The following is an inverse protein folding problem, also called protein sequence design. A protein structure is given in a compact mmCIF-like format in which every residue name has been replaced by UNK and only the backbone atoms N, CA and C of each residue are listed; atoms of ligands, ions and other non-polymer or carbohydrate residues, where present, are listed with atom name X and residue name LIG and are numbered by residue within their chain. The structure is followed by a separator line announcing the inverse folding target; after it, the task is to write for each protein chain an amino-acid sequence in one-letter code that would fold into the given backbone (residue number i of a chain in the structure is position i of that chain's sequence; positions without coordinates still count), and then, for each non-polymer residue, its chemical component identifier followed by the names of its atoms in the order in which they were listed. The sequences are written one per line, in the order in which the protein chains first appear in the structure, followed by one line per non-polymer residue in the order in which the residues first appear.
data_IF_680680729490
#
_entry.id   IF_680680729490
#
_cell.length_a   1.000
_cell.length_b   1.000
_cell.length_c   1.000
_cell.angle_alpha   90.00
_cell.angle_beta   90.00
_cell.angle_gamma   90.00
#
_symmetry.space_group_name_H-M   'P 1'
#
loop_
_entity.id
_entity.type
_entity.pdbx_description
1 polymer ?
#
# COMPACT_ATOMS: atom_id res chain seq x y z
N UNK A 1 4.38 -44.15 42.22
CA UNK A 1 3.25 -43.42 41.95
C UNK A 1 3.46 -42.41 41.12
N UNK A 2 2.70 -42.83 40.04
CA UNK A 2 2.75 -41.93 39.26
C UNK A 2 2.06 -40.43 38.96
N UNK A 3 2.17 -39.39 39.16
CA UNK A 3 1.65 -38.02 39.04
C UNK A 3 1.49 -37.75 38.09
N UNK A 4 0.48 -38.11 37.17
CA UNK A 4 0.09 -37.40 36.01
C UNK A 4 0.10 -35.51 36.03
N UNK A 5 0.31 -34.84 35.42
CA UNK A 5 0.80 -33.93 35.64
C UNK A 5 -0.34 -33.18 34.23
N UNK A 6 -1.52 -33.04 34.44
CA UNK A 6 -2.89 -32.31 34.30
C UNK A 6 -1.95 -30.88 32.97
N UNK A 7 -2.14 -31.62 31.49
CA UNK A 7 -2.10 -30.64 30.40
C UNK A 7 -2.83 -29.79 30.70
N UNK A 8 -2.81 -28.24 31.20
CA UNK A 8 -3.76 -27.17 31.19
C UNK A 8 -3.79 -27.02 29.44
N UNK A 9 -4.93 -26.90 28.68
CA UNK A 9 -4.83 -26.45 27.07
C UNK A 9 -4.70 -24.72 27.40
N UNK A 10 -4.26 -24.20 26.45
CA UNK A 10 -3.92 -22.65 26.19
C UNK A 10 -5.16 -21.77 26.68
N UNK A 11 -5.34 -20.92 27.24
CA UNK A 11 -6.37 -19.86 27.67
C UNK A 11 -7.05 -19.76 26.03
N UNK A 12 -8.91 -20.03 26.30
CA UNK A 12 -9.70 -19.40 24.82
C UNK A 12 -9.78 -17.74 25.46
N UNK A 13 -9.04 -17.17 24.33
CA UNK A 13 -9.04 -15.51 24.04
C UNK A 13 -10.50 -15.78 24.50
N UNK A 14 -11.06 -14.93 25.34
CA UNK A 14 -12.45 -14.34 25.40
C UNK A 14 -12.64 -13.17 24.48
N UNK A 15 -12.99 -13.65 23.19
CA UNK A 15 -13.66 -12.57 22.11
C UNK A 15 -14.22 -11.64 23.17
N UNK A 16 -13.98 -10.28 23.20
CA UNK A 16 -14.61 -9.48 23.73
C UNK A 16 -15.79 -9.12 22.78
N UNK A 17 -17.15 -8.92 23.69
CA UNK A 17 -18.12 -8.65 23.20
C UNK A 17 -18.40 -7.30 22.15
N UNK A 18 -17.29 -6.20 22.90
CA UNK A 18 -16.93 -4.75 22.79
C UNK A 18 -16.79 -4.72 21.26
N UNK A 19 -15.45 -5.30 21.14
CA UNK A 19 -15.44 -5.55 19.85
C UNK A 19 -16.00 -5.99 18.71
N UNK A 20 -16.61 -7.21 19.07
CA UNK A 20 -17.87 -7.74 17.87
C UNK A 20 -18.90 -6.39 17.58
N UNK A 21 -19.23 -6.01 18.66
CA UNK A 21 -20.45 -4.71 18.69
C UNK A 21 -19.84 -3.33 17.57
N UNK A 22 -18.86 -3.04 18.45
CA UNK A 22 -18.29 -2.11 17.24
C UNK A 22 -17.87 -2.42 16.27
N UNK A 23 -17.76 -3.33 15.55
CA UNK A 23 -17.38 -3.86 14.21
C UNK A 23 -18.38 -4.19 13.56
N UNK A 24 -19.38 -4.14 13.85
CA UNK A 24 -20.95 -4.41 13.48
C UNK A 24 -21.48 -3.42 13.36
N UNK A 25 -21.44 -2.36 14.54
CA UNK A 25 -21.70 -1.03 14.21
C UNK A 25 -20.76 -0.17 12.67
N UNK A 26 -19.55 -0.57 13.04
CA UNK A 26 -18.96 0.25 11.55
C UNK A 26 -19.39 -0.01 10.31
N UNK A 27 -19.91 -1.84 10.52
CA UNK A 27 -20.54 -2.32 9.18
C UNK A 27 -21.88 -1.84 8.68
N UNK A 28 -22.45 -1.82 9.78
CA UNK A 28 -24.02 -1.15 9.76
C UNK A 28 -23.71 0.64 9.26
N UNK A 29 -22.67 1.37 9.55
CA UNK A 29 -22.25 2.82 9.63
C UNK A 29 -22.13 2.48 8.27
N UNK A 30 -21.73 1.71 7.53
CA UNK A 30 -20.62 1.85 6.35
C UNK A 30 -21.88 1.52 5.07
N UNK A 31 -22.37 0.58 5.49
CA UNK A 31 -23.50 -0.11 4.71
C UNK A 31 -24.70 1.77 4.80
N UNK A 32 -24.99 1.62 5.61
CA UNK A 32 -26.09 3.25 5.66
C UNK A 32 -25.29 4.56 5.23
N UNK A 33 -24.24 4.75 5.14
CA UNK A 33 -23.99 5.80 4.29
C UNK A 33 -23.52 5.28 2.66
N UNK A 34 -23.40 4.02 2.47
CA UNK A 34 -23.62 3.63 1.02
C UNK A 34 -24.61 3.98 0.59
N UNK A 35 -25.58 3.50 1.40
CA UNK A 35 -27.19 3.69 0.76
C UNK A 35 -27.53 5.07 0.73
N UNK A 36 -27.33 5.93 1.98
CA UNK A 36 -27.48 7.54 1.26
C UNK A 36 -27.23 7.64 0.35
N UNK A 37 -25.54 7.50 -0.20
CA UNK A 37 -25.01 8.21 -1.24
C UNK A 37 -25.46 7.82 -2.12
N UNK A 38 -25.57 6.45 -2.91
CA UNK A 38 -26.49 5.40 -3.93
C UNK A 38 -27.78 6.63 -3.94
N UNK A 39 -29.08 6.42 -2.65
CA UNK A 39 -29.76 7.35 -2.98
C UNK A 39 -29.89 8.76 -3.28
N UNK A 40 -29.30 9.24 -2.31
CA UNK A 40 -28.83 10.61 -2.89
C UNK A 40 -28.12 10.76 -4.92
N UNK A 41 -27.60 9.99 -5.22
CA UNK A 41 -27.07 9.86 -6.47
C UNK A 41 -28.02 9.25 -7.30
N UNK A 42 -29.46 8.59 -7.12
CA UNK A 42 -30.01 7.68 -7.86
C UNK A 42 -30.14 8.24 -9.64
N UNK A 43 -30.48 9.27 -9.70
CA UNK A 43 -30.89 9.85 -10.55
C UNK A 43 -29.54 9.76 -11.51
N UNK A 44 -28.19 10.18 -11.36
CA UNK A 44 -27.26 10.46 -12.08
C UNK A 44 -26.52 9.51 -12.22
N UNK A 45 -26.86 8.15 -11.57
CA UNK A 45 -26.32 6.29 -11.54
C UNK A 45 -27.65 6.08 -13.08
N UNK A 46 -29.05 6.24 -12.68
CA UNK A 46 -29.72 5.41 -13.97
C UNK A 46 -29.63 6.22 -15.01
N UNK A 47 -29.03 7.84 -15.26
CA UNK A 47 -28.76 8.26 -16.18
C UNK A 47 -27.08 7.86 -17.01
N UNK A 48 -26.59 7.76 -16.07
CA UNK A 48 -24.87 7.12 -16.17
C UNK A 48 -25.39 5.49 -16.79
N UNK A 49 -25.96 4.75 -15.74
CA UNK A 49 -26.10 3.09 -16.76
C UNK A 49 -27.17 3.39 -17.49
N UNK A 50 -28.04 4.16 -18.16
CA UNK A 50 -28.92 3.91 -19.13
C UNK A 50 -27.94 4.75 -20.39
N UNK A 51 -26.83 5.03 -20.74
CA UNK A 51 -25.65 5.28 -21.58
C UNK A 51 -25.06 4.19 -22.06
N UNK A 52 -24.94 3.77 -23.71
CA UNK A 52 -24.23 3.42 -24.39
C UNK A 52 -23.13 3.18 -23.81
N UNK A 53 -22.13 2.27 -22.94
CA UNK A 53 -21.00 1.96 -22.16
C UNK A 53 -20.05 2.02 -23.66
N UNK A 54 -18.82 2.49 -24.01
CA UNK A 54 -17.90 1.90 -24.46
C UNK A 54 -16.64 0.85 -23.98
N UNK A 55 -17.41 -0.28 -24.51
CA UNK A 55 -16.87 -1.41 -23.21
C UNK A 55 -15.17 -1.55 -24.01
N UNK A 56 -14.75 -1.01 -25.16
CA UNK A 56 -13.34 -1.24 -25.63
C UNK A 56 -12.30 -0.34 -24.23
N UNK A 57 -13.34 1.06 -23.94
CA UNK A 57 -12.29 2.14 -23.10
C UNK A 57 -12.67 1.15 -21.62
N UNK A 58 -13.55 0.47 -21.24
CA UNK A 58 -13.33 -0.53 -20.26
C UNK A 58 -12.69 -1.22 -20.19
N UNK A 59 -12.39 -2.13 -20.82
CA UNK A 59 -11.84 -3.32 -21.01
C UNK A 59 -10.14 -3.03 -20.78
N UNK A 60 -10.04 -1.78 -21.83
CA UNK A 60 -8.62 -1.22 -21.71
C UNK A 60 -8.36 -0.88 -20.25
N UNK A 61 -9.37 0.15 -19.83
CA UNK A 61 -8.83 0.90 -18.14
C UNK A 61 -8.57 -0.15 -17.46
N UNK A 62 -9.43 -1.60 -16.94
CA UNK A 62 -9.76 -2.50 -16.20
C UNK A 62 -8.06 -3.28 -16.52
N UNK A 63 -7.56 -2.84 -18.28
CA UNK A 63 -6.20 -4.15 -18.18
C UNK A 63 -5.43 -3.77 -17.69
N UNK A 64 -5.34 -1.83 -17.88
CA UNK A 64 -4.40 -0.52 -17.20
C UNK A 64 -4.12 -1.09 -15.77
N UNK A 65 -5.65 -1.14 -14.90
CA UNK A 65 -5.53 -1.12 -13.45
C UNK A 65 -4.91 -2.67 -13.09
N UNK A 66 -5.49 -3.76 -14.10
CA UNK A 66 -4.72 -5.04 -13.80
C UNK A 66 -2.90 -4.85 -13.58
N UNK A 67 -2.94 -4.09 -14.63
CA UNK A 67 -1.29 -3.93 -14.66
C UNK A 67 -0.25 -3.22 -13.63
N UNK A 68 -1.04 -2.57 -13.12
CA UNK A 68 -0.92 -1.49 -12.04
C UNK A 68 -0.34 -2.48 -11.13
N UNK A 69 -1.72 -3.10 -10.51
CA UNK A 69 -1.49 -4.60 -9.04
C UNK A 69 -0.71 -5.15 -9.37
N UNK A 70 0.14 -5.73 -10.94
CA UNK A 70 1.11 -6.81 -11.23
C UNK A 70 2.32 -5.87 -10.48
N UNK A 71 2.44 -4.83 -11.36
CA UNK A 71 3.52 -4.03 -10.98
C UNK A 71 4.09 -4.09 -9.45
N UNK A 72 2.86 -3.50 -8.98
CA UNK A 72 3.07 -3.88 -7.26
C UNK A 72 3.03 -5.18 -6.57
N UNK A 73 3.09 -5.89 -7.07
CA UNK A 73 3.49 -7.30 -6.94
C UNK A 73 4.75 -7.63 -7.20
N UNK A 74 4.89 -7.09 -8.22
CA UNK A 74 6.33 -7.53 -8.91
C UNK A 74 7.60 -6.71 -8.02
N UNK A 75 7.22 -5.23 -7.73
CA UNK A 75 7.78 -4.90 -6.83
C UNK A 75 7.96 -5.41 -5.58
N UNK A 76 7.35 -6.05 -4.87
CA UNK A 76 7.52 -6.48 -3.45
C UNK A 76 8.29 -7.99 -4.04
N UNK A 77 8.03 -8.88 -4.97
CA UNK A 77 8.92 -10.34 -5.34
C UNK A 77 10.10 -9.56 -5.41
N UNK A 78 10.96 -8.37 -6.16
CA UNK A 78 12.12 -7.56 -6.24
C UNK A 78 12.96 -7.05 -4.79
N UNK A 79 11.62 -6.81 -4.13
CA UNK A 79 12.18 -6.59 -2.58
C UNK A 79 12.74 -7.73 -1.75
N UNK A 80 11.82 -8.70 -1.48
CA UNK A 80 12.06 -9.69 -1.27
C UNK A 80 12.75 -10.77 -1.73
N UNK A 81 13.05 -10.70 -2.62
CA UNK A 81 14.02 -12.10 -2.91
C UNK A 81 15.87 -11.16 -2.76
N UNK A 82 15.81 -10.04 -2.30
CA UNK A 82 16.90 -10.01 -1.88
C UNK A 82 17.42 -10.25 -0.33
N UNK A 83 15.99 -10.83 0.21
CA UNK A 83 16.32 -11.70 1.46
C UNK A 83 16.17 -13.33 1.29
N UNK A 84 15.42 -13.28 0.77
CA UNK A 84 14.87 -14.71 -0.07
C UNK A 84 15.45 -15.65 -1.79
N UNK A 85 16.11 -15.32 -1.98
CA UNK A 85 16.44 -15.82 -3.33
C UNK A 85 15.54 -17.10 -4.37
N UNK A 86 15.03 -17.60 -3.15
CA UNK A 86 14.32 -18.97 -3.64
C UNK A 86 12.99 -18.46 -3.82
N UNK A 87 11.97 -17.46 -3.62
CA UNK A 87 11.16 -16.50 -3.66
C UNK A 87 10.86 -16.95 -4.85
N UNK A 88 9.66 -17.52 -5.67
CA UNK A 88 9.39 -17.76 -7.49
C UNK A 88 8.59 -16.19 -7.37
N UNK A 89 8.51 -15.85 -8.66
CA UNK A 89 7.62 -14.81 -8.75
C UNK A 89 5.54 -15.35 -9.17
N UNK A 90 5.85 -16.30 -9.93
CA UNK A 90 4.54 -17.36 -9.97
C UNK A 90 3.90 -16.94 -7.99
N UNK A 91 4.79 -17.83 -7.14
CA UNK A 91 4.29 -17.72 -6.01
C UNK A 91 3.33 -16.46 -5.53
N UNK A 92 4.21 -15.06 -5.74
CA UNK A 92 4.38 -13.56 -5.45
C UNK A 92 2.83 -13.34 -5.72
N UNK A 93 2.74 -13.55 -7.15
CA UNK A 93 1.46 -12.74 -7.98
C UNK A 93 0.48 -13.93 -7.07
N UNK A 94 0.45 -15.27 -6.95
CA UNK A 94 -0.38 -15.61 -6.70
C UNK A 94 -0.97 -15.20 -5.07
N UNK A 95 0.05 -14.76 -4.57
CA UNK A 95 -0.01 -13.96 -2.88
C UNK A 95 -0.84 -12.80 -3.34
N UNK A 96 0.00 -12.21 -4.19
CA UNK A 96 -0.80 -10.69 -4.18
C UNK A 96 -2.08 -10.74 -4.57
N UNK A 97 -2.05 -11.45 -5.79
CA UNK A 97 -3.85 -11.66 -5.41
C UNK A 97 -4.80 -12.32 -4.15
N UNK A 98 -4.21 -13.39 -4.05
CA UNK A 98 -4.78 -13.56 -2.40
C UNK A 98 -5.10 -12.30 -1.91
N UNK A 99 -3.91 -11.68 -1.55
CA UNK A 99 -3.75 -10.79 -0.71
C UNK A 99 -4.58 -9.66 -0.99
N UNK A 100 -4.77 -9.15 -2.24
CA UNK A 100 -5.78 -7.64 -2.46
C UNK A 100 -7.34 -8.76 -1.94
N UNK A 101 -7.60 -10.04 -2.32
CA UNK A 101 -8.79 -10.39 -2.32
C UNK A 101 -9.16 -10.10 -0.70
N UNK A 102 -8.13 -10.57 -0.16
CA UNK A 102 -8.47 -10.39 1.86
C UNK A 102 -8.67 -9.01 2.18
N UNK A 103 -7.34 -7.98 1.46
CA UNK A 103 -7.53 -6.76 1.56
C UNK A 103 -9.12 -5.88 1.72
N UNK A 104 -9.90 -7.07 0.55
CA UNK A 104 -11.41 -6.30 0.40
C UNK A 104 -12.09 -6.94 1.81
N UNK A 105 -11.85 -7.89 1.91
CA UNK A 105 -12.61 -8.31 3.45
C UNK A 105 -12.51 -7.78 4.54
N UNK A 106 -10.93 -8.04 5.03
CA UNK A 106 -10.68 -7.25 6.18
C UNK A 106 -10.36 -5.86 6.17
N UNK A 107 -11.52 -5.17 7.15
CA UNK A 107 -11.24 -3.40 7.05
C UNK A 107 -9.72 -3.40 7.44
N UNK A 108 -8.80 -2.57 7.20
CA UNK A 108 -7.54 -1.68 7.30
C UNK A 108 -6.65 -1.97 6.19
N UNK A 109 -7.02 -2.76 5.27
CA UNK A 109 -6.23 -3.28 4.22
C UNK A 109 -5.05 -4.16 4.75
N UNK A 110 -4.85 -4.25 5.99
CA UNK A 110 -3.87 -5.38 6.84
C UNK A 110 -3.80 -7.20 6.13
N UNK A 111 -4.76 -7.13 5.51
CA UNK A 111 -4.90 -8.53 5.54
C UNK A 111 -4.13 -9.53 4.25
N UNK A 112 -4.63 -8.81 3.68
CA UNK A 112 -2.98 -9.22 2.12
C UNK A 112 -1.48 -8.91 2.90
N UNK A 113 -1.13 -8.13 3.62
CA UNK A 113 0.30 -8.18 3.93
C UNK A 113 0.27 -9.33 5.01
N UNK A 114 -0.98 -9.68 6.09
CA UNK A 114 -0.75 -10.81 6.86
C UNK A 114 -0.63 -12.22 6.26
N UNK A 115 -0.92 -12.78 5.29
CA UNK A 115 -0.80 -13.38 4.41
C UNK A 115 0.03 -13.95 3.62
N UNK A 116 1.17 -12.44 3.40
CA UNK A 116 2.50 -12.42 2.71
C UNK A 116 3.36 -12.67 3.72
N UNK A 117 2.97 -12.10 5.10
CA UNK A 117 3.97 -12.34 6.26
C UNK A 117 4.11 -13.91 6.45
N UNK A 118 2.72 -14.38 7.17
CA UNK A 118 3.01 -15.77 7.00
C UNK A 118 3.94 -16.64 5.92
N UNK A 119 3.23 -16.22 4.91
CA UNK A 119 3.91 -17.39 3.82
C UNK A 119 5.50 -17.26 3.92
N UNK A 120 6.04 -15.86 4.10
CA UNK A 120 7.54 -15.11 4.11
C UNK A 120 8.18 -16.48 5.44
N UNK A 121 6.81 -16.60 6.72
CA UNK A 121 7.44 -17.59 7.63
C UNK A 121 7.37 -18.96 7.59
N UNK A 122 6.34 -19.43 6.71
CA UNK A 122 6.87 -20.87 6.52
C UNK A 122 7.93 -21.38 5.21
N UNK A 123 8.68 -20.11 5.00
CA UNK A 123 9.91 -20.12 4.21
C UNK A 123 10.64 -19.96 5.13
N UNK A 124 10.45 -20.10 6.63
CA UNK A 124 12.03 -20.29 7.37
C UNK A 124 12.40 -18.34 7.50
N UNK A 125 11.53 -17.63 6.99
CA UNK A 125 12.00 -16.32 7.50
C UNK A 125 11.82 -15.56 8.66
N UNK A 126 12.68 -15.11 9.47
CA UNK A 126 12.52 -14.55 10.88
C UNK A 126 11.20 -13.33 10.59
N UNK A 127 10.33 -13.34 11.50
CA UNK A 127 8.73 -12.74 11.27
C UNK A 127 9.28 -11.36 11.85
N UNK A 128 10.19 -11.03 12.23
CA UNK A 128 10.77 -9.42 12.03
C UNK A 128 11.31 -9.18 10.53
N UNK A 129 11.60 -9.84 9.70
CA UNK A 129 12.08 -9.68 8.81
C UNK A 129 10.59 -9.62 7.58
N UNK A 130 9.76 -10.50 8.00
CA UNK A 130 8.82 -10.59 7.07
C UNK A 130 8.35 -9.23 6.68
N UNK A 131 8.05 -8.49 8.51
CA UNK A 131 7.58 -7.66 8.71
C UNK A 131 8.00 -6.24 8.41
N UNK A 132 9.93 -6.36 8.21
CA UNK A 132 10.06 -5.44 8.16
C UNK A 132 10.14 -5.00 6.34
N UNK A 133 10.26 -6.47 5.71
CA UNK A 133 9.92 -6.31 4.26
C UNK A 133 8.48 -5.60 3.62
N UNK A 134 7.50 -6.01 4.24
CA UNK A 134 6.19 -5.10 4.67
C UNK A 134 6.20 -3.45 4.40
N UNK A 135 7.03 -3.42 5.37
CA UNK A 135 7.50 -1.75 6.06
C UNK A 135 7.98 -0.90 5.20
N UNK A 136 8.81 -1.41 4.71
CA UNK A 136 9.60 -1.53 2.97
C UNK A 136 8.98 -0.85 2.12
N UNK A 137 8.30 -2.14 1.38
CA UNK A 137 7.57 -2.16 0.57
C UNK A 137 6.18 -0.49 0.64
N UNK A 138 5.53 -0.52 1.63
CA UNK A 138 4.83 0.50 1.92
C UNK A 138 5.65 2.08 1.45
N UNK A 139 6.61 2.05 2.51
CA UNK A 139 7.57 3.44 2.10
C UNK A 139 7.27 3.43 0.74
N UNK A 140 7.66 2.67 -0.16
CA UNK A 140 8.14 2.91 -1.75
C UNK A 140 7.04 2.92 -2.05
N UNK A 141 5.98 2.63 -1.97
CA UNK A 141 4.72 2.58 -2.10
C UNK A 141 4.31 4.12 -2.03
N UNK A 142 4.40 4.62 -0.80
CA UNK A 142 4.33 5.78 -0.82
C UNK A 142 4.87 7.17 -0.85
N UNK A 143 6.08 6.52 -1.43
CA UNK A 143 7.08 8.06 -1.83
C UNK A 143 6.88 7.57 -3.23
N UNK A 144 6.72 6.81 -4.05
CA UNK A 144 6.10 6.86 -5.15
C UNK A 144 4.67 7.27 -5.73
N UNK A 145 3.93 7.48 -4.65
CA UNK A 145 2.74 8.12 -4.89
C UNK A 145 3.33 9.68 -4.89
N UNK A 146 4.16 10.41 -3.88
CA UNK A 146 4.02 11.28 -3.79
C UNK A 146 5.06 12.28 -5.07
N UNK A 147 5.58 11.36 -5.17
CA UNK A 147 6.92 11.66 -6.38
C UNK A 147 5.93 12.01 -7.25
N UNK A 148 5.41 11.43 -7.86
CA UNK A 148 4.32 11.16 -9.13
C UNK A 148 3.10 12.44 -8.95
N UNK A 149 2.48 12.52 -7.51
CA UNK A 149 1.99 13.69 -7.43
C UNK A 149 2.75 15.09 -7.51
N UNK A 150 4.01 14.92 -6.87
CA UNK A 150 5.00 16.44 -7.49
C UNK A 150 5.49 16.55 -8.57
N UNK A 151 5.25 15.42 -9.37
CA UNK A 151 5.65 15.39 -11.09
C UNK A 151 4.67 16.23 -11.51
N UNK A 152 3.14 15.88 -11.27
CA UNK A 152 2.35 15.80 -11.97
C UNK A 152 1.72 17.50 -11.32
N UNK A 153 1.91 17.93 -10.12
CA UNK A 153 1.92 19.09 -9.85
C UNK A 153 2.77 20.17 -9.57
N UNK A 154 3.95 20.14 -9.94
CA UNK A 154 5.08 20.46 -11.22
C UNK A 154 4.40 21.10 -12.46
N UNK A 155 4.06 20.24 -13.05
CA UNK A 155 3.40 20.44 -14.75
C UNK A 155 2.17 21.42 -14.54
N UNK A 156 1.29 21.18 -13.69
CA UNK A 156 -0.02 21.70 -13.14
C UNK A 156 -0.06 23.37 -12.35
N UNK A 157 1.27 23.57 -12.22
CA UNK A 157 1.58 24.58 -11.13
C UNK A 157 1.08 26.47 -11.91
N UNK A 158 0.99 26.27 -12.95
CA UNK A 158 0.43 27.40 -13.52
C UNK A 158 -1.17 27.28 -13.33
N UNK A 159 -1.21 26.17 -14.22
CA UNK A 159 -3.12 25.93 -14.17
C UNK A 159 -3.54 26.08 -12.56
N UNK A 160 -3.04 25.67 -11.62
CA UNK A 160 -3.51 25.73 -10.39
C UNK A 160 -3.63 27.72 -9.74
N UNK A 161 -2.72 28.31 -10.23
CA UNK A 161 -2.76 29.90 -9.97
C UNK A 161 -4.37 30.03 -9.38
N UNK A 162 -5.39 29.90 -10.15
CA UNK A 162 -6.83 30.20 -9.57
C UNK A 162 -7.18 29.79 -8.70
N UNK A 163 -6.74 28.36 -8.12
CA UNK A 163 -7.32 27.30 -6.94
C UNK A 163 -6.11 27.31 -5.79
N UNK A 164 -6.61 28.04 -5.03
CA UNK A 164 -5.36 27.89 -3.37
C UNK A 164 -5.78 26.66 -2.93
N UNK A 165 -6.55 25.73 -2.89
CA UNK A 165 -6.64 24.57 -2.55
C UNK A 165 -5.44 23.23 -3.11
N UNK A 166 -6.02 23.49 -4.39
CA UNK A 166 -4.98 22.58 -5.36
C UNK A 166 -3.44 22.88 -5.26
N UNK A 167 -3.20 24.65 -5.08
CA UNK A 167 -1.80 24.65 -4.36
C UNK A 167 -1.23 23.97 -3.71
N UNK A 168 -2.06 24.28 -2.44
CA UNK A 168 -1.64 23.74 -1.33
C UNK A 168 -1.31 22.63 -1.26
N UNK A 169 -2.36 21.92 -1.81
CA UNK A 169 -2.04 20.06 -2.09
C UNK A 169 -0.49 19.59 -2.76
N UNK A 170 -0.58 20.54 -3.82
CA UNK A 170 0.93 20.32 -4.03
C UNK A 170 1.70 20.53 -3.61
N UNK A 171 2.51 21.27 -2.92
CA UNK A 171 3.21 21.94 -2.00
C UNK A 171 3.17 20.93 -0.81
N UNK A 172 1.85 20.66 -0.48
CA UNK A 172 2.29 18.97 0.93
C UNK A 172 2.73 17.67 0.15
N UNK A 173 2.03 17.49 -1.45
CA UNK A 173 2.82 16.46 -2.17
C UNK A 173 4.58 17.14 -2.28
N UNK A 174 4.84 18.20 -2.50
CA UNK A 174 6.17 18.24 -2.64
C UNK A 174 6.99 17.86 -1.42
N UNK A 175 6.14 18.35 -0.36
CA UNK A 175 6.92 18.85 1.28
C UNK A 175 6.91 16.53 1.74
N UNK A 176 6.09 15.95 1.29
CA UNK A 176 5.80 14.81 1.83
C UNK A 176 6.94 13.81 0.90
N UNK A 177 7.44 14.20 -0.17
CA UNK A 177 7.75 13.40 -1.36
C UNK A 177 9.21 13.62 -0.78
N UNK A 178 9.61 14.61 -0.39
CA UNK A 178 10.99 15.41 0.52
C UNK A 178 11.08 14.99 1.82
N UNK A 179 9.98 14.84 2.35
CA UNK A 179 10.45 14.13 4.30
C UNK A 179 10.47 12.39 3.32
N UNK A 180 9.45 11.70 2.57
CA UNK A 180 9.76 10.41 2.48
C UNK A 180 11.30 9.74 2.28
N UNK A 181 11.90 10.82 1.16
CA UNK A 181 13.73 10.98 0.81
C UNK A 181 14.37 10.74 1.58
N UNK A 182 14.32 11.89 2.57
CA UNK A 182 14.50 12.01 3.80
C UNK A 182 14.89 10.84 5.00
N UNK A 183 13.60 10.26 4.83
CA UNK A 183 13.30 9.37 6.10
C UNK A 183 14.34 7.93 5.37
N UNK A 184 13.68 7.95 3.88
CA UNK A 184 14.78 6.72 3.33
C UNK A 184 16.20 7.00 3.06
N UNK A 185 16.49 8.10 2.74
CA UNK A 185 18.10 8.32 3.40
C UNK A 185 18.40 8.18 4.05
N UNK A 186 17.85 8.30 5.28
CA UNK A 186 18.21 8.57 7.13
C UNK A 186 18.23 6.88 6.85
N UNK A 187 17.98 6.10 6.75
CA UNK A 187 17.28 5.01 7.07
C UNK A 187 18.49 3.97 6.59
N UNK A 188 18.40 4.24 5.51
CA UNK A 188 19.88 3.60 4.46
C UNK A 188 21.36 4.36 4.71
N UNK A 189 21.28 5.46 5.55
CA UNK A 189 22.57 5.79 5.95
C UNK A 189 22.54 5.66 7.39
N UNK A 190 21.79 5.19 7.98
CA UNK A 190 22.17 4.80 9.03
C UNK A 190 22.22 5.78 9.99
N UNK A 191 21.71 7.16 9.86
CA UNK A 191 21.49 7.68 10.75
C UNK A 191 20.83 7.23 11.90
N UNK A 192 19.78 7.10 12.16
CA UNK A 192 19.25 6.25 13.47
C UNK A 192 20.23 5.37 14.39
N UNK A 193 21.17 4.60 13.76
CA UNK A 193 22.18 4.11 14.62
C UNK A 193 23.06 5.07 15.35
N UNK A 194 23.39 6.12 14.83
CA UNK A 194 24.35 7.00 15.43
C UNK A 194 24.04 7.83 16.70
N UNK A 195 22.36 7.81 16.32
CA UNK A 195 21.56 8.43 17.87
C UNK A 195 20.98 7.82 18.74
N UNK A 196 21.28 5.96 18.29
CA UNK A 196 20.68 5.20 19.42
C UNK A 196 21.65 4.62 19.88
N UNK A 197 22.39 4.46 21.13
CA UNK A 197 23.78 3.86 21.59
C UNK A 197 23.23 2.94 21.50
N UNK A 198 24.47 2.29 21.39
CA UNK A 198 24.17 0.27 20.68
C UNK A 198 24.54 -0.05 22.29
N UNK A 199 23.33 0.01 22.96
CA UNK A 199 22.88 -0.94 24.12
C UNK A 199 23.62 -1.78 23.95
N UNK A 200 24.67 -2.49 24.49
CA UNK A 200 25.24 -4.23 24.45
C UNK A 200 23.87 -4.88 24.95
N UNK A 201 23.23 -4.50 25.72
CA UNK A 201 22.13 -5.61 26.08
C UNK A 201 20.66 -5.15 25.11
N UNK A 202 20.15 -6.19 25.07
CA UNK A 202 18.79 -6.13 24.30
C UNK A 202 18.03 -5.98 25.22
N UNK A 203 17.78 -4.44 25.23
CA UNK A 203 16.05 -4.23 25.74
C UNK A 203 15.48 -5.12 25.28
N UNK A 204 14.58 -6.14 26.11
CA UNK A 204 13.27 -6.74 26.01
C UNK A 204 11.98 -5.85 25.31
N UNK A 205 12.49 -4.59 24.88
CA UNK A 205 11.09 -4.00 24.77
C UNK A 205 11.11 -3.99 23.12
N UNK A 206 9.64 -4.28 22.43
CA UNK A 206 9.62 -4.54 21.10
C UNK A 206 9.80 -3.71 19.93
N UNK A 207 9.67 -2.36 20.71
CA UNK A 207 10.41 -1.11 19.48
C UNK A 207 11.89 -1.06 19.38
N UNK A 208 12.86 -1.78 20.20
CA UNK A 208 13.94 -2.10 20.01
C UNK A 208 14.12 -3.38 19.36
N UNK A 209 13.35 -4.89 19.10
CA UNK A 209 13.78 -5.40 17.86
C UNK A 209 13.10 -4.91 16.47
N UNK A 210 12.13 -3.68 16.42
CA UNK A 210 11.78 -3.39 15.11
C UNK A 210 13.14 -3.00 15.04
N UNK A 211 13.41 -1.61 15.65
CA UNK A 211 14.61 -0.81 14.80
C UNK A 211 16.08 -1.50 14.92
N UNK A 212 16.01 -2.66 15.54
CA UNK A 212 17.24 -3.85 15.21
C UNK A 212 17.16 -4.49 13.98
N UNK A 213 16.10 -4.60 13.55
CA UNK A 213 15.69 -5.13 12.31
C UNK A 213 15.51 -4.61 11.25
N UNK A 214 14.83 -3.24 11.64
CA UNK A 214 15.02 -2.31 10.21
C UNK A 214 16.52 -1.87 10.08
N UNK A 215 17.34 -1.95 11.10
CA UNK A 215 18.93 -1.68 10.50
C UNK A 215 19.38 -2.68 9.87
N UNK A 216 19.20 -3.96 10.21
CA UNK A 216 19.52 -5.07 9.90
C UNK A 216 18.94 -5.40 8.14
N UNK A 217 17.90 -4.63 8.22
CA UNK A 217 17.21 -4.85 6.38
C UNK A 217 17.94 -3.45 5.85
N UNK A 218 17.83 -2.31 6.75
CA UNK A 218 18.80 -1.08 5.79
C UNK A 218 19.93 -1.83 5.45
N UNK A 219 20.99 -2.11 6.41
CA UNK A 219 22.24 -2.72 5.61
C UNK A 219 21.85 -3.60 4.25
N UNK A 220 21.11 -4.20 3.99
CA UNK A 220 20.81 -5.82 3.00
C UNK A 220 20.54 -4.96 2.01
N UNK A 221 19.74 -4.09 2.21
CA UNK A 221 18.78 -3.21 1.08
C UNK A 221 20.33 -2.23 0.35
N UNK A 222 20.94 -1.71 1.56
CA UNK A 222 22.54 -0.48 1.07
C UNK A 222 23.03 -1.30 -0.20
N UNK A 223 23.60 -2.43 0.09
CA UNK A 223 24.26 -3.23 -0.95
C UNK A 223 23.34 -3.36 -2.52
N UNK A 224 22.27 -3.21 -2.12
CA UNK A 224 21.38 -3.80 -3.55
C UNK A 224 20.08 -2.53 -3.38
N UNK A 225 20.86 -0.43 -3.52
CA UNK A 225 20.00 0.31 -3.91
C UNK A 225 19.64 0.01 -5.68
N UNK A 226 20.33 -0.42 -6.71
CA UNK A 226 19.63 -1.12 -7.41
C UNK A 226 18.21 -1.45 -7.97
N UNK A 227 17.67 -2.54 -6.58
CA UNK A 227 16.26 -2.88 -6.27
C UNK A 227 16.04 -1.95 -5.40
N UNK A 228 16.11 -0.95 -4.71
CA UNK A 228 15.22 0.54 -3.79
C UNK A 228 14.98 0.83 -5.31
N UNK A 229 15.40 1.36 -6.04
CA UNK A 229 15.46 2.61 -6.88
C UNK A 229 14.17 1.72 -8.15
N UNK A 230 14.69 0.39 -8.70
CA UNK A 230 13.60 -0.25 -9.53
C UNK A 230 12.30 -0.29 -8.56
N UNK A 231 11.84 -0.66 -6.88
CA UNK A 231 11.22 -0.60 -6.71
C UNK A 231 10.15 0.78 -6.26
N UNK A 232 10.86 1.84 -6.18
CA UNK A 232 10.45 3.12 -6.61
C UNK A 232 9.68 3.48 -8.18
N UNK A 233 10.51 3.42 -8.99
CA UNK A 233 10.29 3.20 -10.13
C UNK A 233 8.75 2.49 -10.93
N UNK A 234 9.34 1.19 -10.12
CA UNK A 234 7.72 0.83 -10.55
C UNK A 234 6.41 1.11 -9.25
N UNK A 235 6.91 1.44 -8.10
CA UNK A 235 5.79 2.42 -7.43
C UNK A 235 5.22 3.63 -8.57
N UNK A 236 6.23 4.61 -8.74
CA UNK A 236 5.84 5.71 -9.78
C UNK A 236 4.65 5.26 -11.00
N UNK A 237 5.16 3.86 -11.63
CA UNK A 237 5.23 3.77 -13.01
C UNK A 237 3.30 3.23 -12.19
N UNK A 238 3.51 2.16 -11.71
CA UNK A 238 1.92 1.79 -10.96
C UNK A 238 0.86 2.57 -10.43
N UNK A 239 1.52 3.89 -10.19
CA UNK A 239 0.80 4.59 -9.87
C UNK A 239 -0.09 5.63 -10.76
N UNK A 240 1.15 5.41 -11.84
CA UNK A 240 0.58 6.46 -13.48
C UNK A 240 -0.03 5.66 -14.04
N UNK A 241 -0.37 4.09 -13.86
CA UNK A 241 -1.00 3.16 -14.78
C UNK A 241 -1.99 3.25 -13.94
N UNK A 242 -2.72 3.68 -12.45
CA UNK A 242 -3.73 3.81 -12.22
C UNK A 242 -4.39 4.74 -12.06
N UNK A 243 -3.73 6.03 -12.09
CA UNK A 243 -4.88 7.34 -12.63
C UNK A 243 -4.91 7.17 -14.49
N UNK A 244 -3.76 6.66 -15.27
CA UNK A 244 -4.41 6.21 -16.45
C UNK A 244 -5.59 5.80 -16.48
N UNK A 245 -5.83 4.80 -15.79
CA UNK A 245 -7.17 3.66 -15.64
C UNK A 245 -8.16 4.66 -15.28
N UNK A 246 -8.17 5.49 -14.37
CA UNK A 246 -9.46 6.51 -13.93
C UNK A 246 -9.75 7.00 -14.62
N UNK A 247 -8.56 7.82 -15.55
CA UNK A 247 -8.86 8.71 -16.83
C UNK A 247 -9.89 8.09 -18.00
N UNK A 248 -9.02 7.13 -18.59
CA UNK A 248 -10.21 5.76 -19.22
C UNK A 248 -11.77 5.83 -18.49
N UNK A 249 -11.71 5.56 -17.37
CA UNK A 249 -13.13 5.32 -16.86
C UNK A 249 -13.73 6.41 -16.56
N UNK A 250 -13.32 7.77 -16.59
CA UNK A 250 -13.96 8.69 -16.69
C UNK A 250 -14.83 9.19 -17.96
N UNK A 251 -13.58 9.10 -18.88
CA UNK A 251 -13.81 9.07 -20.66
C UNK A 251 -15.25 8.22 -20.90
N UNK A 252 -14.99 7.27 -20.20
CA UNK A 252 -16.28 6.65 -20.57
C UNK A 252 -17.59 6.73 -19.84
N UNK A 253 -17.48 6.96 -18.60
CA UNK A 253 -18.82 7.63 -17.92
C UNK A 253 -19.04 8.97 -18.30
N UNK A 254 -18.19 9.74 -18.62
CA UNK A 254 -18.41 11.15 -18.66
C UNK A 254 -17.96 11.44 -20.57
N UNK A 255 -18.26 11.37 -21.35
CA UNK A 255 -17.57 11.64 -23.01
C UNK A 255 -17.62 13.27 -23.09
N UNK A 256 -18.69 13.89 -22.58
CA UNK A 256 -18.91 15.36 -22.94
C UNK A 256 -17.79 16.05 -21.87
N UNK A 257 -17.28 15.41 -21.06
CA UNK A 257 -16.25 16.28 -20.43
C UNK A 257 -14.71 15.72 -21.17
N UNK A 258 -14.28 17.19 -21.03
CA UNK A 258 -12.84 17.54 -22.26
C UNK A 258 -12.13 17.44 -21.44
N UNK A 259 -12.20 16.75 -19.90
CA UNK A 259 -10.54 17.31 -19.42
C UNK A 259 -9.57 16.13 -20.17
N UNK A 260 -8.45 17.08 -20.23
CA UNK A 260 -7.56 16.21 -20.95
C UNK A 260 -6.45 15.58 -19.62
N UNK A 261 -5.83 14.56 -20.41
CA UNK A 261 -5.01 13.64 -19.43
C UNK A 261 -4.45 14.72 -17.96
N UNK A 262 -3.92 15.94 -18.31
CA UNK A 262 -2.78 16.72 -17.15
C UNK A 262 -3.85 17.09 -16.26
N UNK A 263 -4.89 17.36 -16.81
CA UNK A 263 -6.16 17.50 -15.79
C UNK A 263 -6.57 16.54 -14.50
N UNK A 264 -6.15 15.29 -15.16
CA UNK A 264 -6.40 14.06 -13.91
C UNK A 264 -5.43 13.76 -13.73
N UNK A 265 -4.22 14.34 -13.41
CA UNK A 265 -2.97 14.23 -12.61
C UNK A 265 -2.55 14.75 -11.71
N UNK A 266 -4.20 15.97 -11.59
CA UNK A 266 -4.26 17.33 -10.58
C UNK A 266 -5.06 16.51 -9.65
#
# INVERSE_FOLDING_TARGET
MSTLESAAGPPKSKRSHVGLVVNVGLILLAFGLLGYVLNQNRDKIMEVMSRKLDLRLLAAGVLIFQSSLILTYVRWYALVRVIEPRLKLRSTLLLGFIGYVFNLVIPGAVGGDLIKAAYLVQMHIRKTQAVASMVIDRILGLLGLFVLASIGGGFAWNMSASEPVVRRLIVAAWFAAAMGAVLLAAVFGQVFTRFLPASKQPSHGRLALIVSELNTMSNTYRTRLDVVFLGLGLSVAGHALNVFAFYLMGRMLFPELTTTLGEHFL
#
